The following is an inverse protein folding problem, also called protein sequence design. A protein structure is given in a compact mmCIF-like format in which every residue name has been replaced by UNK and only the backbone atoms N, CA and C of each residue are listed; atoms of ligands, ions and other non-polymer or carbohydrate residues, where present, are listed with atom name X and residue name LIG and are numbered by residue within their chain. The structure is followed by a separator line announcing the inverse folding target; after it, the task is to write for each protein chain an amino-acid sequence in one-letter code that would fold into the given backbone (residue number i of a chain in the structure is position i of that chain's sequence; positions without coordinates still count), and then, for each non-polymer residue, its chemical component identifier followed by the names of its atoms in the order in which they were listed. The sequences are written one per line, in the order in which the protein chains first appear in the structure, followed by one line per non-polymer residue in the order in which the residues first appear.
data_IF_000103446950
#
_entry.id   IF_000103446950
#
_cell.length_a   1.000
_cell.length_b   1.000
_cell.length_c   1.000
_cell.angle_alpha   90.00
_cell.angle_beta   90.00
_cell.angle_gamma   90.00
#
_symmetry.space_group_name_H-M   'P 1'
#
loop_
_entity.id
_entity.type
_entity.pdbx_description
1 polymer ?
#
# COMPACT_ATOMS: atom_id res chain seq x y z
N UNK A 1 -22.04 14.95 6.88
CA UNK A 1 -22.76 13.63 6.56
C UNK A 1 -22.78 13.03 5.19
N UNK A 2 -21.97 12.73 5.10
CA UNK A 2 -21.66 12.47 3.37
C UNK A 2 -20.68 10.76 3.66
N UNK A 3 -20.37 10.88 4.95
CA UNK A 3 -19.07 9.66 4.81
C UNK A 3 -20.00 8.17 5.50
N UNK A 4 -21.42 8.55 5.95
CA UNK A 4 -22.39 7.03 5.93
C UNK A 4 -22.15 6.19 5.11
N UNK A 5 -22.74 6.61 4.03
CA UNK A 5 -23.33 5.54 2.81
C UNK A 5 -21.75 4.94 2.30
N UNK A 6 -20.47 5.89 2.25
CA UNK A 6 -19.61 5.25 1.43
C UNK A 6 -18.89 4.56 2.96
N UNK A 7 -19.31 4.43 4.11
CA UNK A 7 -18.54 3.45 5.26
C UNK A 7 -19.24 2.18 5.07
N UNK A 8 -21.07 2.84 4.88
CA UNK A 8 -21.79 1.39 4.84
C UNK A 8 -21.84 0.92 3.37
N UNK A 9 -21.26 1.19 2.40
CA UNK A 9 -21.00 0.61 1.29
C UNK A 9 -19.42 -0.52 1.29
N UNK A 10 -18.51 0.06 2.38
CA UNK A 10 -17.00 -0.40 2.42
C UNK A 10 -17.57 -1.95 2.97
N UNK A 11 -18.63 -1.94 4.53
CA UNK A 11 -18.62 -2.41 5.39
C UNK A 11 -19.75 -3.73 4.94
N UNK A 12 -20.71 -3.17 3.62
CA UNK A 12 -21.57 -4.17 3.30
C UNK A 12 -20.46 -4.83 2.34
N UNK A 13 -19.68 -4.62 1.04
CA UNK A 13 -19.14 -4.72 0.22
C UNK A 13 -17.50 -5.63 0.51
N UNK A 14 -17.15 -5.41 2.08
CA UNK A 14 -16.18 -6.02 2.53
C UNK A 14 -16.21 -7.06 3.53
N UNK A 15 -17.27 -6.47 4.33
CA UNK A 15 -17.95 -7.57 5.55
C UNK A 15 -18.01 -8.96 4.98
N UNK A 16 -18.87 -8.91 4.03
CA UNK A 16 -19.48 -10.72 3.15
C UNK A 16 -18.31 -11.00 2.40
N UNK A 17 -17.87 -10.50 1.85
CA UNK A 17 -16.68 -10.82 0.94
C UNK A 17 -15.39 -11.50 1.55
N UNK A 18 -15.24 -10.97 2.97
CA UNK A 18 -14.30 -11.84 4.08
C UNK A 18 -15.36 -12.69 4.61
N UNK A 19 -16.24 -12.86 5.08
CA UNK A 19 -16.79 -13.73 5.76
C UNK A 19 -17.00 -14.79 4.68
N UNK A 20 -17.53 -14.89 3.41
CA UNK A 20 -17.84 -15.55 2.26
C UNK A 20 -15.47 -16.42 2.14
N UNK A 21 -14.94 -15.60 1.93
CA UNK A 21 -13.62 -16.25 1.70
C UNK A 21 -13.15 -16.99 3.07
N UNK A 22 -13.12 -17.14 4.33
CA UNK A 22 -13.11 -17.37 5.79
C UNK A 22 -13.69 -18.53 5.79
N UNK A 23 -15.35 -18.52 5.64
CA UNK A 23 -15.98 -20.09 5.82
C UNK A 23 -15.18 -20.97 4.45
N UNK A 24 -14.90 -20.61 3.38
CA UNK A 24 -14.41 -21.27 1.97
C UNK A 24 -13.01 -21.83 2.34
N UNK A 25 -12.46 -21.06 2.97
CA UNK A 25 -10.81 -21.13 3.41
C UNK A 25 -10.47 -21.79 4.82
N UNK A 26 -11.50 -21.70 5.71
CA UNK A 26 -11.37 -21.77 7.15
C UNK A 26 -10.69 -21.19 8.42
N UNK A 27 -10.88 -21.06 9.35
CA UNK A 27 -10.17 -20.00 10.16
C UNK A 27 -9.16 -20.06 10.96
N UNK A 28 -8.28 -21.07 10.09
CA UNK A 28 -6.99 -21.10 10.76
C UNK A 28 -6.28 -19.68 10.99
N UNK A 29 -6.00 -19.49 12.36
CA UNK A 29 -5.18 -18.16 12.89
C UNK A 29 -4.46 -17.55 11.88
N UNK A 30 -3.04 -18.74 11.52
CA UNK A 30 -1.97 -18.22 11.02
C UNK A 30 -2.23 -17.81 9.20
N UNK A 31 -3.62 -18.35 8.68
CA UNK A 31 -4.01 -17.79 7.60
C UNK A 31 -4.36 -16.32 7.27
N UNK A 32 -5.11 -16.03 8.27
CA UNK A 32 -5.83 -14.99 8.53
C UNK A 32 -5.01 -13.42 8.73
N UNK A 33 -3.72 -14.07 9.83
CA UNK A 33 -2.58 -13.29 9.51
C UNK A 33 -1.37 -13.13 8.42
N UNK A 34 -1.58 -14.37 7.57
CA UNK A 34 -0.85 -14.11 6.35
C UNK A 34 -1.57 -13.09 5.64
N UNK A 35 -2.78 -13.11 4.80
CA UNK A 35 -4.04 -12.56 4.67
C UNK A 35 -3.65 -10.87 5.11
N UNK A 36 -4.04 -10.67 6.36
CA UNK A 36 -3.36 -9.21 7.13
C UNK A 36 -2.60 -8.57 6.79
N UNK A 37 -1.08 -9.66 6.64
CA UNK A 37 0.21 -9.33 6.22
C UNK A 37 0.28 -8.94 4.88
N UNK A 38 -0.52 -9.30 4.05
CA UNK A 38 -0.31 -9.31 2.53
C UNK A 38 -1.11 -7.85 2.22
N UNK A 39 -2.31 -7.81 2.64
CA UNK A 39 -2.99 -6.80 2.72
C UNK A 39 -2.45 -5.44 3.07
N UNK A 40 -1.84 -5.31 4.24
CA UNK A 40 -1.31 -4.46 4.77
C UNK A 40 0.04 -3.59 4.00
N UNK A 41 0.76 -5.07 3.75
CA UNK A 41 1.87 -4.43 2.57
C UNK A 41 1.37 -3.82 1.38
N UNK A 42 0.46 -4.18 0.77
CA UNK A 42 0.21 -3.60 -0.74
C UNK A 42 -0.51 -2.29 -0.56
N UNK A 43 -1.31 -2.07 0.85
CA UNK A 43 -1.86 -0.70 0.71
C UNK A 43 -0.71 0.27 1.33
N UNK A 44 0.58 -0.49 2.02
CA UNK A 44 1.44 0.55 2.82
C UNK A 44 2.46 0.59 1.20
N UNK A 45 2.37 -0.12 0.64
CA UNK A 45 3.10 -0.10 -1.29
C UNK A 45 2.46 1.50 -1.51
N UNK A 46 1.04 1.35 -1.45
CA UNK A 46 0.24 2.14 -2.79
C UNK A 46 -0.14 3.88 -1.81
N UNK A 47 0.36 3.60 -0.62
CA UNK A 47 0.42 5.16 0.35
C UNK A 47 1.57 5.72 0.42
N UNK A 48 2.58 4.69 -0.18
CA UNK A 48 4.24 5.58 -0.12
C UNK A 48 4.43 5.74 -1.28
N UNK A 49 3.79 4.88 -2.26
CA UNK A 49 3.72 5.74 -3.61
C UNK A 49 3.29 7.12 -3.74
N UNK A 50 1.84 7.22 -3.23
CA UNK A 50 1.45 8.69 -2.78
C UNK A 50 2.37 9.67 -2.58
N UNK A 51 2.68 9.41 -1.36
CA UNK A 51 3.41 10.53 -0.51
C UNK A 51 4.63 10.70 -1.44
N UNK A 52 4.98 9.85 -2.13
CA UNK A 52 6.55 9.66 -2.60
C UNK A 52 6.36 10.60 -3.82
N UNK A 53 4.90 10.53 -4.87
CA UNK A 53 4.80 11.23 -5.64
C UNK A 53 4.69 12.75 -5.54
N UNK A 54 4.16 13.18 -4.27
CA UNK A 54 3.75 14.40 -3.49
C UNK A 54 4.63 14.97 -2.83
N UNK A 55 6.34 14.47 -3.10
CA UNK A 55 7.73 14.95 -2.24
C UNK A 55 8.12 15.56 -3.63
N UNK A 56 7.67 15.54 -5.00
CA UNK A 56 8.60 16.28 -5.97
C UNK A 56 8.33 17.54 -5.74
N UNK A 57 6.88 17.92 -5.58
CA UNK A 57 6.64 19.55 -5.85
C UNK A 57 7.27 19.83 -4.54
N UNK A 58 7.45 19.49 -3.48
CA UNK A 58 8.12 19.96 -2.00
C UNK A 58 9.74 20.52 -1.94
N UNK A 59 10.30 19.44 -2.78
CA UNK A 59 11.92 19.85 -3.73
C UNK A 59 11.94 21.41 -4.08
N UNK A 60 10.99 21.13 -5.03
CA UNK A 60 10.50 22.54 -6.08
C UNK A 60 10.37 23.99 -4.93
N UNK A 61 9.77 23.57 -4.55
CA UNK A 61 9.30 24.59 -2.99
C UNK A 61 10.47 25.16 -2.60
N UNK A 62 11.04 24.35 -1.85
CA UNK A 62 12.08 24.78 -1.14
C UNK A 62 13.29 25.04 -1.60
N UNK A 63 13.47 24.54 -2.78
CA UNK A 63 14.34 25.42 -4.07
C UNK A 63 14.20 26.81 -3.89
N UNK A 64 12.84 27.37 -4.58
CA UNK A 64 12.26 28.55 -4.83
C UNK A 64 13.07 29.69 -3.36
N UNK A 65 12.34 28.90 -2.32
CA UNK A 65 12.88 29.51 -1.37
C UNK A 65 14.37 29.82 -0.55
N UNK A 66 14.75 29.07 -1.61
CA UNK A 66 16.35 29.33 -1.12
C UNK A 66 16.90 28.39 0.16
N UNK A 67 16.28 27.54 0.21
CA UNK A 67 16.62 26.62 1.88
C UNK A 67 17.45 25.69 1.15
N UNK A 68 17.21 24.88 -0.30
CA UNK A 68 17.98 24.27 -0.85
C UNK A 68 19.13 24.72 -2.22
N UNK A 69 20.30 24.00 -2.37
CA UNK A 69 20.62 24.69 -3.68
C UNK A 69 20.22 23.44 -4.70
N UNK A 70 20.42 24.01 -5.58
CA UNK A 70 20.24 23.57 -6.91
C UNK A 70 21.00 21.87 -7.39
N UNK A 71 21.54 21.31 -6.82
CA UNK A 71 22.55 20.60 -6.80
C UNK A 71 21.95 19.66 -5.69
N UNK A 72 21.52 19.64 -4.32
CA UNK A 72 21.13 19.32 -3.57
C UNK A 72 19.30 18.97 -3.95
N UNK A 73 18.21 19.86 -4.74
CA UNK A 73 17.02 19.25 -5.24
C UNK A 73 17.26 18.32 -6.22
N UNK A 74 18.11 18.25 -7.03
CA UNK A 74 18.89 17.51 -8.43
C UNK A 74 18.46 16.30 -7.68
N UNK A 75 19.81 16.48 -6.70
CA UNK A 75 19.92 14.75 -6.05
C UNK A 75 19.28 14.27 -5.68
N UNK A 76 17.76 15.25 -4.75
CA UNK A 76 17.06 14.86 -3.79
C UNK A 76 15.88 14.17 -4.68
N UNK A 77 15.41 14.74 -6.17
CA UNK A 77 14.75 14.62 -6.90
C UNK A 77 15.05 13.23 -7.59
N UNK A 78 16.27 12.86 -8.22
CA UNK A 78 16.71 11.78 -8.61
C UNK A 78 16.43 10.44 -7.44
N UNK A 79 17.45 10.82 -6.27
CA UNK A 79 16.58 9.91 -5.54
C UNK A 79 15.57 9.46 -4.92
N UNK A 80 14.44 10.53 -4.91
CA UNK A 80 13.14 10.38 -4.88
C UNK A 80 12.48 9.29 -5.59
N UNK A 81 12.77 9.92 -7.85
CA UNK A 81 12.16 9.21 -8.56
C UNK A 81 12.58 7.62 -8.37
N UNK A 82 13.67 6.93 -7.99
CA UNK A 82 14.44 5.92 -8.01
C UNK A 82 13.51 5.13 -6.96
N UNK A 83 13.06 5.86 -5.55
CA UNK A 83 12.47 5.11 -4.08
C UNK A 83 11.02 5.29 -5.20
N UNK A 84 10.53 5.83 -5.43
CA UNK A 84 9.28 5.92 -5.75
C UNK A 84 8.78 4.90 -6.58
N UNK A 85 9.73 4.24 -7.74
CA UNK A 85 9.32 2.91 -7.97
C UNK A 85 9.69 1.45 -7.17
N UNK A 86 11.18 1.56 -7.19
CA UNK A 86 11.73 0.79 -6.09
C UNK A 86 10.80 0.23 -4.83
N UNK A 87 10.16 1.00 -4.03
CA UNK A 87 9.65 0.55 -2.80
C UNK A 87 8.53 0.23 -2.94
N UNK A 88 7.57 0.88 -4.01
CA UNK A 88 6.30 -0.34 -3.90
C UNK A 88 5.90 -1.43 -4.91
N UNK A 89 7.59 -1.49 -5.43
CA UNK A 89 7.76 -2.32 -6.81
C UNK A 89 7.82 -3.62 -5.30
N UNK A 90 9.23 -3.25 -4.83
CA UNK A 90 9.40 -4.37 -3.48
C UNK A 90 8.18 -4.69 -2.65
N UNK A 91 7.80 -3.97 -1.83
CA UNK A 91 7.55 -3.99 -1.00
C UNK A 91 5.49 -4.62 -1.32
N UNK A 92 5.01 -3.92 -2.48
CA UNK A 92 3.95 -4.47 -2.83
C UNK A 92 4.13 -6.22 -3.79
N UNK A 93 5.24 -6.88 -4.20
CA UNK A 93 5.41 -7.60 -4.85
C UNK A 93 5.17 -8.56 -3.89
N UNK A 94 5.98 -8.49 -2.33
CA UNK A 94 6.35 -9.34 -1.25
C UNK A 94 4.56 -9.33 -0.66
N UNK A 95 4.22 -8.01 -0.28
CA UNK A 95 2.46 -8.23 -0.50
C UNK A 95 1.64 -9.16 -1.56
N UNK A 96 2.04 -8.87 -2.42
CA UNK A 96 0.83 -10.56 -3.58
C UNK A 96 1.54 -11.71 -2.83
N UNK A 97 2.68 -11.64 -3.25
CA UNK A 97 3.17 -13.09 -2.49
C UNK A 97 2.10 -13.54 -1.95
N UNK A 98 2.20 -12.69 -0.59
CA UNK A 98 1.41 -13.48 1.00
C UNK A 98 0.01 -13.37 0.34
N UNK A 99 -0.64 -12.77 -0.04
CA UNK A 99 -1.69 -12.84 -0.75
C UNK A 99 -2.06 -14.23 -1.71
N UNK A 100 -0.99 -14.27 -2.60
CA UNK A 100 -1.18 -15.60 -3.53
C UNK A 100 -0.90 -16.79 -2.65
N UNK A 101 -0.20 -16.99 -1.99
CA UNK A 101 -0.04 -18.04 -0.53
C UNK A 101 -1.18 -18.23 0.33
N UNK A 102 -2.12 -17.20 0.33
CA UNK A 102 -3.53 -17.44 0.98
C UNK A 102 -3.90 -17.96 0.42
N UNK A 103 -4.87 -17.64 -1.03
CA UNK A 103 -5.32 -18.12 -2.26
C UNK A 103 -4.72 -19.20 -2.53
N UNK A 104 -3.77 -19.43 -2.54
CA UNK A 104 -3.20 -21.17 -2.93
C UNK A 104 -3.61 -22.08 -2.07
N UNK A 105 -3.37 -21.67 -0.81
CA UNK A 105 -3.41 -22.78 0.72
C UNK A 105 -4.97 -23.17 0.36
N UNK A 106 -4.12 -24.73 0.05
CA UNK A 106 -5.96 -25.96 0.09
C UNK A 106 -6.09 -25.83 1.62
N UNK A 107 -7.17 -26.56 1.72
CA UNK A 107 -7.90 -26.58 3.45
C UNK A 107 -7.66 -28.01 3.67
N UNK A 108 -7.08 -27.92 4.96
CA UNK A 108 -6.65 -29.44 5.17
C UNK A 108 -7.22 -30.34 4.88
#
# INVERSE_FOLDING_TARGET
MESLPSMLGVVLGVAPAFIILSAVKGMQPWRIWTLIAGLALVANATLMLGMMTDFAPLFKALQSQGTLTEEVASNAQKHLALWVVMFPAIVGAIGANYLTAWFQSKKP
#
